data_IF_155776752253
#
_entry.id   IF_155776752253
#
_cell.length_a   1.000
_cell.length_b   1.000
_cell.length_c   1.000
_cell.angle_alpha   90.00
_cell.angle_beta   90.00
_cell.angle_gamma   90.00
#
_symmetry.space_group_name_H-M   'P 1'
#
loop_
_entity.id
_entity.type
_entity.pdbx_description
1 polymer ?
#
# COMPACT_ATOMS: atom_id res chain seq x y z
N UNK A 1 -13.40 -15.96 29.87
CA UNK A 1 -12.68 -15.92 27.91
C UNK A 1 -10.94 -15.59 28.26
N UNK A 2 -10.68 -16.80 28.48
CA UNK A 2 -9.25 -16.70 28.86
C UNK A 2 -8.80 -17.88 28.44
N UNK A 3 -8.34 -17.79 27.13
CA UNK A 3 -7.71 -19.40 26.46
C UNK A 3 -7.30 -19.05 25.19
N UNK A 4 -6.75 -18.13 24.85
CA UNK A 4 -6.34 -17.15 23.69
C UNK A 4 -4.65 -16.80 23.98
N UNK A 5 -4.51 -16.74 25.07
CA UNK A 5 -3.70 -16.45 25.66
C UNK A 5 -2.14 -17.07 26.06
N UNK A 6 -2.59 -18.06 26.05
CA UNK A 6 -1.60 -19.33 26.63
C UNK A 6 -1.03 -20.10 25.30
N UNK A 7 -1.48 -19.65 24.20
CA UNK A 7 -0.72 -20.29 22.87
C UNK A 7 -0.04 -19.67 21.95
N UNK A 8 0.95 -19.04 22.80
CA UNK A 8 2.32 -18.87 22.60
C UNK A 8 3.35 -20.26 22.32
N UNK A 9 2.67 -20.39 20.92
CA UNK A 9 3.97 -22.01 20.61
C UNK A 9 5.63 -21.39 20.79
N UNK A 10 5.80 -19.75 20.48
CA UNK A 10 7.07 -19.43 20.60
C UNK A 10 7.43 -19.62 21.58
N UNK A 11 6.90 -20.06 22.82
CA UNK A 11 7.51 -20.53 24.29
C UNK A 11 8.13 -22.07 24.51
N UNK A 12 7.14 -22.63 23.70
CA UNK A 12 7.18 -24.15 24.08
C UNK A 12 8.29 -24.50 23.41
N UNK A 13 9.47 -23.90 22.41
CA UNK A 13 10.49 -24.29 21.70
C UNK A 13 11.92 -23.45 22.35
N UNK A 14 12.76 -23.76 23.13
CA UNK A 14 13.91 -23.54 23.21
C UNK A 14 14.36 -22.66 21.63
N UNK A 15 14.90 -20.90 21.99
CA UNK A 15 15.62 -20.47 21.17
C UNK A 15 17.12 -21.24 20.29
N UNK A 16 16.66 -20.97 18.95
CA UNK A 16 18.10 -21.46 18.63
C UNK A 16 18.86 -20.72 17.74
N UNK A 17 20.41 -20.84 18.45
CA UNK A 17 21.22 -19.72 17.91
C UNK A 17 21.65 -19.46 16.81
N UNK A 18 22.03 -18.83 15.98
CA UNK A 18 22.67 -18.31 14.74
C UNK A 18 23.61 -19.56 14.52
N UNK A 19 24.43 -19.89 15.22
CA UNK A 19 25.69 -20.68 15.16
C UNK A 19 25.04 -21.89 14.82
N UNK A 20 23.88 -22.42 15.92
CA UNK A 20 23.07 -24.18 15.92
C UNK A 20 22.28 -23.85 14.56
N UNK A 21 22.06 -23.14 14.01
CA UNK A 21 21.31 -23.18 12.77
C UNK A 21 22.08 -23.21 11.78
N UNK A 22 23.24 -22.56 11.34
CA UNK A 22 24.36 -22.16 10.48
C UNK A 22 24.97 -24.14 10.23
N UNK A 23 25.22 -24.26 11.73
CA UNK A 23 25.69 -25.90 11.74
C UNK A 23 24.64 -26.74 11.24
N UNK A 24 23.24 -26.97 11.94
CA UNK A 24 22.55 -27.47 10.85
C UNK A 24 22.03 -27.40 9.52
N UNK A 25 22.08 -26.24 9.08
CA UNK A 25 22.37 -26.45 7.89
C UNK A 25 23.85 -26.93 6.91
N UNK A 26 25.04 -26.46 7.02
CA UNK A 26 25.66 -26.95 6.67
C UNK A 26 25.75 -28.81 6.93
N UNK A 27 25.44 -29.42 7.85
CA UNK A 27 24.96 -31.12 8.08
C UNK A 27 24.23 -31.39 6.86
N UNK A 28 22.82 -30.60 6.86
CA UNK A 28 21.70 -30.49 5.73
C UNK A 28 22.12 -30.41 4.32
N UNK A 29 23.27 -29.54 3.88
CA UNK A 29 23.87 -29.15 2.61
C UNK A 29 24.73 -30.55 2.19
N UNK A 30 25.03 -31.32 3.67
CA UNK A 30 26.53 -32.64 2.99
C UNK A 30 27.61 -32.20 2.38
N UNK A 31 28.33 -31.05 2.54
CA UNK A 31 29.12 -30.69 2.06
C UNK A 31 29.50 -29.47 0.63
N UNK A 32 27.57 -29.56 0.64
CA UNK A 32 27.08 -28.45 -0.45
C UNK A 32 27.65 -26.91 -0.09
N UNK A 33 28.40 -25.88 -0.87
CA UNK A 33 28.60 -24.67 -0.44
C UNK A 33 26.99 -23.95 -0.22
N UNK A 34 27.71 -23.09 0.88
CA UNK A 34 26.01 -22.05 1.78
C UNK A 34 26.12 -21.48 0.54
N UNK A 35 26.64 -20.69 -0.49
CA UNK A 35 26.05 -19.75 -1.22
C UNK A 35 24.95 -19.92 -2.00
N UNK A 36 25.15 -21.14 -2.02
CA UNK A 36 23.96 -22.07 -3.00
C UNK A 36 22.85 -21.06 -2.60
N UNK A 37 22.27 -21.27 -1.33
CA UNK A 37 20.86 -20.51 -0.40
C UNK A 37 21.04 -19.48 -0.70
N UNK A 38 21.66 -18.82 -1.16
CA UNK A 38 21.76 -16.92 -1.46
C UNK A 38 21.28 -16.84 -2.69
N UNK A 39 20.05 -16.14 -2.66
CA UNK A 39 19.17 -15.91 -4.09
C UNK A 39 19.41 -14.59 -4.70
N UNK A 40 19.16 -14.37 -6.00
CA UNK A 40 19.54 -12.91 -6.01
C UNK A 40 18.28 -12.36 -6.51
N UNK A 41 17.90 -11.11 -6.42
CA UNK A 41 16.41 -10.05 -6.97
C UNK A 41 17.05 -9.46 -8.29
N UNK A 42 16.04 -9.34 -8.87
CA UNK A 42 16.52 -8.90 -10.74
C UNK A 42 17.39 -7.51 -10.95
N UNK A 43 17.33 -7.07 -9.95
CA UNK A 43 18.35 -6.03 -9.33
C UNK A 43 19.80 -6.62 -9.16
N UNK A 44 20.09 -7.44 -8.46
CA UNK A 44 20.96 -8.33 -8.55
C UNK A 44 21.68 -8.23 -6.86
N UNK A 45 20.16 -7.97 -5.89
CA UNK A 45 20.79 -7.79 -4.42
C UNK A 45 20.72 -9.08 -4.21
N UNK A 46 21.62 -9.47 -3.22
CA UNK A 46 21.80 -10.53 -2.42
C UNK A 46 20.74 -10.80 -1.10
N UNK A 47 19.73 -12.10 -1.44
CA UNK A 47 18.78 -12.57 -0.82
C UNK A 47 19.52 -13.43 0.48
N UNK A 48 19.54 -13.32 1.50
CA UNK A 48 20.40 -14.94 2.57
C UNK A 48 19.01 -15.25 2.98
N UNK A 49 19.19 -16.81 3.29
CA UNK A 49 18.09 -17.63 3.43
C UNK A 49 17.42 -17.44 5.03
N UNK A 50 18.27 -16.41 5.80
CA UNK A 50 17.80 -16.05 7.28
C UNK A 50 18.57 -14.62 7.60
N UNK A 51 17.88 -13.95 8.01
CA UNK A 51 18.43 -12.51 8.48
C UNK A 51 17.88 -12.13 10.07
N UNK A 52 18.53 -11.87 10.94
CA UNK A 52 18.04 -11.78 11.72
C UNK A 52 17.40 -10.84 11.90
N UNK A 53 16.83 -10.99 13.68
CA UNK A 53 15.63 -10.00 13.49
C UNK A 53 16.23 -8.61 13.51
N UNK A 54 15.40 -7.62 12.81
CA UNK A 54 16.05 -6.23 12.79
C UNK A 54 15.88 -5.89 14.28
N UNK A 55 16.63 -4.96 15.13
CA UNK A 55 16.55 -3.88 15.56
C UNK A 55 15.31 -3.16 15.37
N UNK A 56 14.24 -3.06 15.76
CA UNK A 56 13.26 -1.79 15.36
C UNK A 56 14.19 -0.57 16.40
N UNK A 57 14.79 0.17 15.42
CA UNK A 57 15.75 1.50 16.50
C UNK A 57 14.83 2.69 16.50
N UNK A 58 13.74 2.91 15.97
CA UNK A 58 12.43 3.80 15.71
C UNK A 58 11.79 3.35 14.75
N UNK A 59 10.66 2.97 14.97
CA UNK A 59 9.62 3.32 14.21
C UNK A 59 9.03 4.35 13.98
N UNK A 60 9.69 4.94 12.70
CA UNK A 60 9.35 6.57 12.61
C UNK A 60 7.99 6.87 12.55
N UNK A 61 7.13 6.68 13.70
CA UNK A 61 6.03 7.67 13.80
C UNK A 61 5.46 8.00 12.73
N UNK A 62 4.38 8.25 12.38
CA UNK A 62 3.47 8.62 11.18
C UNK A 62 3.52 9.85 12.47
N UNK A 63 3.72 11.30 11.85
CA UNK A 63 2.76 12.65 12.85
C UNK A 63 1.74 12.75 13.05
N UNK A 64 1.14 11.24 13.46
CA UNK A 64 -0.34 11.92 14.08
C UNK A 64 -0.86 10.48 13.83
N UNK A 65 -1.66 9.92 15.36
CA UNK A 65 -2.21 8.97 15.55
C UNK A 65 -3.59 8.97 15.14
N UNK A 66 -3.82 9.22 13.62
CA UNK A 66 -5.25 9.50 13.39
C UNK A 66 -5.49 8.31 12.16
N UNK A 67 -6.05 7.83 11.77
CA UNK A 67 -6.78 6.99 10.94
C UNK A 67 -6.23 7.39 9.45
N UNK A 68 -5.49 6.12 8.78
CA UNK A 68 -5.49 6.90 7.25
C UNK A 68 -6.78 6.90 6.50
N UNK A 69 -6.26 7.74 5.58
CA UNK A 69 -7.58 8.42 4.45
C UNK A 69 -7.28 7.49 3.46
N UNK A 70 -8.68 7.03 3.22
CA UNK A 70 -8.46 5.56 2.09
C UNK A 70 -8.91 6.89 0.78
N UNK A 71 -8.25 7.15 0.08
CA UNK A 71 -8.23 7.93 -1.39
C UNK A 71 -8.50 6.87 -2.65
N UNK A 72 -9.62 7.13 -2.89
CA UNK A 72 -10.12 6.45 -4.09
C UNK A 72 -9.84 6.97 -5.29
N UNK A 73 -9.51 6.58 -6.57
CA UNK A 73 -9.13 7.70 -7.93
C UNK A 73 -10.33 7.33 -8.78
N UNK A 74 -10.63 8.41 -9.19
CA UNK A 74 -11.95 9.12 -9.99
C UNK A 74 -11.30 9.47 -11.54
N UNK A 75 -11.19 7.95 -12.23
CA UNK A 75 -10.99 8.63 -13.87
C UNK A 75 -11.35 8.52 -14.86
N UNK A 76 -12.94 8.68 -14.82
CA UNK A 76 -13.96 8.06 -15.82
C UNK A 76 -14.21 9.25 -16.88
N UNK A 77 -13.87 9.25 -17.90
CA UNK A 77 -14.08 10.15 -19.38
C UNK A 77 -15.10 10.98 -19.03
N UNK A 78 -16.32 10.88 -18.94
CA UNK A 78 -17.33 11.05 -18.62
C UNK A 78 -17.85 11.75 -16.93
N UNK A 79 -18.51 12.21 -17.06
CA UNK A 79 -18.93 13.52 -15.69
C UNK A 79 -19.79 12.89 -14.64
N UNK A 80 -21.08 12.61 -15.75
CA UNK A 80 -22.00 11.45 -14.74
C UNK A 80 -21.48 10.26 -14.44
N UNK A 81 -20.59 9.22 -14.97
CA UNK A 81 -20.37 7.90 -14.57
C UNK A 81 -19.27 8.04 -13.95
N UNK A 82 -18.40 9.64 -13.66
CA UNK A 82 -16.97 9.83 -12.09
C UNK A 82 -17.91 9.97 -11.23
N UNK A 83 -18.66 10.44 -11.66
CA UNK A 83 -20.08 11.16 -10.41
C UNK A 83 -20.78 9.73 -9.60
N UNK A 84 -20.80 8.76 -10.69
CA UNK A 84 -21.80 7.39 -10.23
C UNK A 84 -20.13 6.47 -9.54
N UNK A 85 -18.84 6.25 -9.78
CA UNK A 85 -17.98 5.99 -9.29
C UNK A 85 -17.59 6.51 -7.98
N UNK A 86 -17.44 7.68 -7.95
CA UNK A 86 -17.13 8.28 -6.79
C UNK A 86 -18.16 7.66 -5.92
N UNK A 87 -19.71 8.37 -5.90
CA UNK A 87 -20.84 7.62 -4.75
C UNK A 87 -20.45 6.29 -4.50
N UNK A 88 -20.23 5.63 -5.17
CA UNK A 88 -20.21 4.29 -5.06
C UNK A 88 -18.78 3.44 -4.17
N UNK A 89 -17.86 4.43 -4.16
CA UNK A 89 -16.59 4.35 -3.77
C UNK A 89 -16.78 5.02 -2.16
N UNK A 90 -17.32 6.17 -2.49
CA UNK A 90 -17.40 6.72 -0.78
C UNK A 90 -18.62 5.65 -0.14
N UNK A 91 -19.78 5.42 -0.78
CA UNK A 91 -20.25 4.53 0.48
C UNK A 91 -19.96 3.18 0.79
N UNK A 92 -18.85 2.74 -0.39
CA UNK A 92 -17.71 1.48 0.15
C UNK A 92 -16.44 1.84 1.40
N UNK A 93 -17.05 2.88 1.46
CA UNK A 93 -15.78 3.12 2.79
C UNK A 93 -14.47 4.13 2.53
N UNK A 94 -14.30 4.62 1.38
CA UNK A 94 -13.60 5.80 0.95
C UNK A 94 -13.73 6.81 1.64
N UNK A 95 -12.93 7.40 2.29
CA UNK A 95 -12.44 8.55 3.12
C UNK A 95 -12.07 9.97 2.06
N UNK A 96 -11.93 9.80 0.90
CA UNK A 96 -11.47 10.83 0.04
C UNK A 96 -11.38 9.94 -0.84
N UNK A 97 -11.28 11.47 -2.51
CA UNK A 97 -11.10 10.99 -3.74
C UNK A 97 -10.13 11.59 -4.28
N UNK A 98 -9.24 10.95 -5.25
CA UNK A 98 -8.53 11.39 -6.40
C UNK A 98 -9.20 11.43 -7.85
N UNK A 99 -9.45 13.01 -8.07
CA UNK A 99 -10.00 12.94 -9.49
C UNK A 99 -8.82 13.27 -10.34
N UNK A 100 -8.63 12.49 -11.35
CA UNK A 100 -7.64 12.48 -12.43
C UNK A 100 -8.41 13.07 -13.66
N UNK A 101 -7.82 14.27 -14.04
CA UNK A 101 -8.21 15.12 -15.14
C UNK A 101 -7.21 14.51 -16.29
N UNK A 102 -8.57 14.10 -17.78
CA UNK A 102 -8.05 13.73 -19.17
C UNK A 102 -6.24 14.41 -19.21
N UNK A 103 -5.55 13.92 -19.72
CA UNK A 103 -4.37 14.80 -19.77
C UNK A 103 -2.85 14.89 -18.85
N UNK A 104 -3.59 14.26 -17.72
CA UNK A 104 -2.56 13.97 -16.02
C UNK A 104 -1.69 13.04 -16.59
N UNK A 105 -0.52 12.63 -16.38
CA UNK A 105 0.24 11.53 -16.18
C UNK A 105 -0.40 10.59 -15.96
N UNK A 106 -0.85 10.87 -14.67
CA UNK A 106 -1.71 9.43 -13.87
C UNK A 106 -2.79 9.19 -14.42
N UNK A 107 -3.43 9.69 -15.24
CA UNK A 107 -4.74 9.15 -16.23
C UNK A 107 -4.47 8.26 -16.79
N UNK A 108 -3.20 8.06 -17.57
CA UNK A 108 -2.82 7.16 -18.68
C UNK A 108 -3.55 6.92 -20.06
N UNK A 109 -3.87 7.94 -20.07
CA UNK A 109 -5.01 8.13 -21.42
C UNK A 109 -6.50 7.80 -20.69
N UNK A 110 -6.86 7.65 -19.62
CA UNK A 110 -7.91 7.80 -18.65
C UNK A 110 -7.63 9.39 -18.51
N UNK A 111 -8.76 9.60 -17.62
CA UNK A 111 -9.18 10.85 -16.90
C UNK A 111 -10.72 11.62 -17.33
N UNK A 112 -10.98 12.62 -16.15
CA UNK A 112 -12.17 13.10 -16.65
C UNK A 112 -11.85 13.82 -17.61
N UNK A 113 -13.42 14.19 -18.49
CA UNK A 113 -12.93 15.46 -19.45
C UNK A 113 -13.37 16.55 -18.46
N UNK A 114 -12.51 17.02 -17.80
CA UNK A 114 -12.73 18.96 -17.02
C UNK A 114 -12.34 19.58 -17.74
N UNK A 115 -12.84 20.12 -18.76
CA UNK A 115 -13.10 21.32 -20.08
C UNK A 115 -13.82 22.75 -19.19
N UNK A 116 -14.66 22.42 -18.78
CA UNK A 116 -15.87 23.28 -17.32
C UNK A 116 -15.76 23.40 -16.07
N UNK A 117 -16.21 23.82 -15.68
CA UNK A 117 -16.73 24.51 -14.33
C UNK A 117 -17.91 23.22 -14.08
N UNK A 118 -18.75 22.90 -15.28
CA UNK A 118 -19.98 22.08 -15.07
C UNK A 118 -19.47 21.32 -14.90
N UNK A 119 -18.23 20.69 -15.83
CA UNK A 119 -18.21 18.89 -15.83
C UNK A 119 -17.75 18.56 -14.37
N UNK A 120 -16.73 19.22 -13.97
CA UNK A 120 -16.78 19.55 -12.51
C UNK A 120 -17.47 19.35 -11.28
N UNK A 121 -18.97 20.66 -11.44
CA UNK A 121 -20.23 19.78 -11.13
C UNK A 121 -20.41 18.97 -10.75
N UNK A 122 -21.09 18.00 -12.16
CA UNK A 122 -21.41 17.27 -12.58
C UNK A 122 -21.22 16.30 -12.07
N UNK A 123 -19.52 16.09 -11.85
CA UNK A 123 -18.67 14.99 -11.28
C UNK A 123 -18.28 15.23 -10.32
N UNK A 124 -18.65 15.92 -9.36
CA UNK A 124 -18.74 16.34 -8.05
C UNK A 124 -20.09 16.20 -7.34
N UNK A 125 -21.13 15.63 -8.03
CA UNK A 125 -22.67 16.06 -7.72
C UNK A 125 -23.41 15.38 -6.57
N UNK A 126 -23.76 16.11 -5.59
CA UNK A 126 -23.99 15.29 -4.17
C UNK A 126 -22.83 14.66 -3.42
N UNK A 127 -21.57 15.36 -3.86
CA UNK A 127 -20.49 14.68 -3.39
C UNK A 127 -20.86 15.98 -1.80
N UNK A 128 -20.51 15.31 -0.68
CA UNK A 128 -20.10 15.96 0.83
C UNK A 128 -18.25 16.76 0.60
N UNK A 129 -18.12 17.29 -0.10
CA UNK A 129 -16.93 17.79 0.03
C UNK A 129 -15.98 18.36 1.38
N UNK A 130 -17.47 18.74 2.30
CA UNK A 130 -16.63 19.39 3.74
C UNK A 130 -16.87 18.07 4.67
N UNK A 131 -16.97 16.85 4.28
CA UNK A 131 -16.92 15.44 4.43
C UNK A 131 -15.35 14.67 4.22
N UNK A 132 -15.06 14.70 3.10
CA UNK A 132 -13.99 13.85 2.45
C UNK A 132 -12.94 15.08 2.21
N UNK A 133 -11.80 14.08 1.95
CA UNK A 133 -10.67 14.54 1.51
C UNK A 133 -10.46 14.57 -0.05
N UNK A 134 -10.18 15.91 -1.19
CA UNK A 134 -10.14 15.52 -2.30
C UNK A 134 -8.94 16.06 -3.00
N UNK A 135 -8.39 15.63 -3.94
CA UNK A 135 -7.35 15.55 -3.91
C UNK A 135 -7.68 15.99 -6.03
N UNK A 136 -7.46 16.71 -6.53
CA UNK A 136 -7.34 17.06 -8.22
C UNK A 136 -6.00 16.89 -8.59
N UNK A 137 -5.62 15.88 -9.53
CA UNK A 137 -4.77 15.09 -10.28
C UNK A 137 -4.91 16.17 -11.87
N UNK A 138 -4.44 17.38 -12.15
CA UNK A 138 -4.90 17.90 -13.39
C UNK A 138 -3.96 18.24 -14.04
N UNK A 139 -2.50 17.75 -13.91
CA UNK A 139 -0.89 17.67 -14.54
C UNK A 139 -0.58 19.09 -14.54
N UNK A 140 -0.29 19.14 -16.27
CA UNK A 140 -0.10 20.42 -16.57
C UNK A 140 -1.30 21.75 -16.69
N UNK A 141 -2.45 21.25 -16.51
CA UNK A 141 -3.44 22.13 -16.64
C UNK A 141 -3.76 22.51 -15.14
N UNK A 142 -2.66 22.17 -14.31
CA UNK A 142 -3.31 22.46 -12.41
C UNK A 142 -2.80 23.99 -12.23
N UNK A 143 -2.29 24.73 -13.37
CA UNK A 143 -1.36 26.21 -13.48
C UNK A 143 -2.45 27.05 -13.60
#
# INVERSE_FOLDING_TARGET
MTLLADLALTQTFPGASDEQWRKAVETALKGGAFDKLISKTADGIAIQPLYAPARADAVTARGGAGAWAVMQGVDHPDAHAANEQALEDLDGGASGLVLRVAGAPTARGFGLNADSAEALDKALATVRLDWIALRVDAGAKAA
#
